data_IF_626835885092
#
_entry.id   IF_626835885092
#
_cell.length_a   1.000
_cell.length_b   1.000
_cell.length_c   1.000
_cell.angle_alpha   90.00
_cell.angle_beta   90.00
_cell.angle_gamma   90.00
#
_symmetry.space_group_name_H-M   'P 1'
#
loop_
_entity.id
_entity.type
_entity.pdbx_description
1 polymer ?
#
# COMPACT_ATOMS: atom_id res chain seq x y z
N UNK A 1 -1.28 4.48 -19.24
CA UNK A 1 -1.47 3.59 -18.72
C UNK A 1 -1.78 4.42 -17.33
N UNK A 2 -2.95 4.43 -16.56
CA UNK A 2 -2.94 5.49 -15.36
C UNK A 2 -1.89 4.53 -13.87
N UNK A 3 -0.76 5.52 -13.97
CA UNK A 3 -0.03 5.25 -12.66
C UNK A 3 -0.53 6.03 -11.62
N UNK A 4 -0.34 5.48 -10.42
CA UNK A 4 -0.59 6.30 -9.08
C UNK A 4 0.73 6.00 -8.70
N UNK A 5 1.72 7.45 -8.35
CA UNK A 5 2.67 7.90 -8.03
C UNK A 5 2.57 8.23 -6.63
N UNK A 6 3.25 7.90 -5.16
CA UNK A 6 2.77 7.91 -4.07
C UNK A 6 4.58 9.02 -4.35
N UNK A 7 4.08 10.30 -4.00
CA UNK A 7 5.27 11.72 -3.64
C UNK A 7 4.86 12.23 -1.89
N UNK A 8 6.19 12.53 -1.84
CA UNK A 8 6.15 13.35 -0.60
C UNK A 8 5.69 14.50 -0.16
N UNK A 9 4.60 15.23 0.96
CA UNK A 9 3.61 15.99 0.09
C UNK A 9 2.13 16.42 0.53
N UNK A 10 1.59 17.39 0.68
CA UNK A 10 0.35 17.56 0.79
C UNK A 10 -0.32 18.63 0.72
N UNK A 11 -1.90 18.94 0.79
CA UNK A 11 -2.13 20.25 0.97
C UNK A 11 -1.67 21.06 1.73
N UNK A 12 -1.03 21.18 2.55
CA UNK A 12 -0.17 22.17 3.41
C UNK A 12 1.05 22.36 2.75
N UNK A 13 1.54 22.08 2.01
CA UNK A 13 2.63 22.58 1.02
C UNK A 13 1.85 23.00 -0.55
N UNK A 14 0.71 23.26 -0.77
CA UNK A 14 0.00 23.31 -2.24
C UNK A 14 0.33 25.24 -2.64
N UNK A 15 1.08 26.09 -1.57
CA UNK A 15 1.33 27.33 -1.95
C UNK A 15 2.77 27.40 -2.44
N UNK A 16 3.35 27.45 -3.51
CA UNK A 16 4.88 27.96 -3.53
C UNK A 16 5.10 28.63 -4.23
N UNK A 17 5.65 29.88 -3.46
CA UNK A 17 6.25 31.17 -4.92
C UNK A 17 7.02 30.27 -5.52
N UNK A 18 7.28 30.91 -7.23
CA UNK A 18 7.94 30.37 -8.41
C UNK A 18 9.40 30.68 -7.87
N UNK A 19 10.25 29.99 -7.20
CA UNK A 19 11.52 30.57 -7.31
C UNK A 19 12.26 29.79 -8.95
N UNK A 20 13.11 29.98 -9.13
CA UNK A 20 14.31 29.43 -10.17
C UNK A 20 13.79 28.21 -9.60
N UNK A 21 13.72 26.74 -10.97
CA UNK A 21 13.72 25.34 -10.65
C UNK A 21 14.43 24.82 -9.36
N UNK A 22 14.54 24.53 -8.61
CA UNK A 22 15.42 23.98 -7.48
C UNK A 22 14.84 22.65 -7.12
N UNK A 23 15.60 21.50 -7.87
CA UNK A 23 15.29 20.10 -7.64
C UNK A 23 15.72 20.28 -6.43
N UNK A 24 15.14 18.89 -5.45
CA UNK A 24 14.90 18.17 -4.45
C UNK A 24 15.25 17.02 -4.73
N UNK A 25 16.42 16.07 -4.25
CA UNK A 25 17.21 15.01 -4.46
C UNK A 25 16.38 14.30 -3.67
N UNK A 26 15.76 13.34 -4.30
CA UNK A 26 14.72 12.28 -4.18
C UNK A 26 14.82 10.40 -4.63
N UNK A 27 14.60 9.39 -3.58
CA UNK A 27 14.95 8.34 -4.34
C UNK A 27 12.90 7.59 -4.37
N UNK A 28 13.17 7.04 -5.69
CA UNK A 28 11.62 6.17 -6.14
C UNK A 28 12.02 4.63 -5.58
N UNK A 29 11.58 4.09 -5.37
CA UNK A 29 11.21 2.55 -4.85
C UNK A 29 10.38 2.39 -6.21
N UNK A 30 10.56 1.12 -7.09
CA UNK A 30 9.89 0.49 -8.23
C UNK A 30 10.21 -1.31 -7.63
N UNK A 31 8.54 -1.17 -7.27
CA UNK A 31 8.74 -3.24 -6.72
C UNK A 31 7.06 -3.71 -7.26
N UNK A 32 7.33 -5.11 -7.21
CA UNK A 32 5.76 -5.41 -8.19
C UNK A 32 5.98 -6.27 -10.00
N UNK A 33 4.78 -6.90 -10.39
CA UNK A 33 5.07 -7.58 -11.24
C UNK A 33 4.19 -7.24 -11.97
N UNK A 34 4.10 -7.37 -13.59
CA UNK A 34 2.90 -6.37 -14.67
C UNK A 34 2.53 -5.44 -14.75
N UNK A 35 1.22 -5.69 -14.09
CA UNK A 35 0.19 -4.54 -13.92
C UNK A 35 -0.15 -3.83 -12.84
N UNK A 36 1.29 -4.20 -11.79
CA UNK A 36 0.99 -3.75 -10.52
C UNK A 36 2.28 -3.33 -10.05
N UNK A 37 2.89 -2.70 -10.79
CA UNK A 37 4.33 -2.24 -10.45
C UNK A 37 3.93 -0.87 -9.71
N UNK A 38 4.54 -0.83 -8.03
CA UNK A 38 4.29 0.18 -7.63
C UNK A 38 5.50 0.94 -7.56
N UNK A 39 5.19 2.75 -7.89
CA UNK A 39 6.07 3.83 -7.73
C UNK A 39 6.01 4.62 -6.08
N UNK A 40 6.88 4.38 -5.28
CA UNK A 40 6.66 5.03 -3.96
C UNK A 40 7.94 5.92 -3.92
N UNK A 41 8.02 7.40 -3.42
CA UNK A 41 8.89 8.04 -2.79
C UNK A 41 9.78 7.36 -1.70
N UNK A 42 10.49 7.16 -1.39
CA UNK A 42 11.69 6.42 0.15
C UNK A 42 12.26 7.66 0.27
N UNK A 43 12.37 7.48 1.82
CA UNK A 43 13.95 8.22 2.23
C UNK A 43 15.42 7.85 1.40
N UNK A 44 15.88 9.05 0.96
CA UNK A 44 17.28 9.06 0.27
C UNK A 44 18.83 8.05 0.96
N UNK A 45 18.50 6.92 1.35
CA UNK A 45 19.15 5.99 2.09
C UNK A 45 19.77 4.53 1.47
N UNK A 46 21.14 4.55 1.75
CA UNK A 46 21.53 3.27 1.35
C UNK A 46 21.02 1.67 1.66
N UNK A 47 20.57 2.01 2.81
CA UNK A 47 19.83 0.98 3.66
C UNK A 47 18.37 0.11 2.83
N UNK A 48 17.59 1.45 2.14
CA UNK A 48 16.12 0.86 1.27
C UNK A 48 16.77 0.47 0.35
N UNK A 49 17.54 0.24 -0.46
CA UNK A 49 18.54 -0.80 -2.02
C UNK A 49 17.72 -1.72 -1.38
N UNK A 50 16.73 -2.32 -2.20
CA UNK A 50 16.73 -3.60 -2.35
C UNK A 50 17.53 -4.57 -3.76
N UNK A 51 18.28 -5.28 -3.62
CA UNK A 51 18.49 -6.37 -4.33
C UNK A 51 17.68 -6.38 -5.76
N UNK A 52 16.39 -7.05 -5.21
CA UNK A 52 15.26 -7.60 -5.55
C UNK A 52 14.59 -6.47 -6.53
N UNK A 53 14.49 -5.07 -6.26
CA UNK A 53 13.90 -4.31 -7.15
C UNK A 53 14.79 -3.02 -7.57
N UNK A 54 14.18 -2.38 -8.53
CA UNK A 54 15.00 -1.26 -9.10
C UNK A 54 14.27 0.37 -8.49
N UNK A 55 15.28 1.23 -8.75
CA UNK A 55 15.46 2.32 -7.96
C UNK A 55 15.55 3.10 -9.15
N UNK A 56 14.96 4.72 -8.77
CA UNK A 56 15.73 6.16 -9.61
C UNK A 56 16.06 6.40 -8.13
N UNK A 57 17.22 7.18 -8.47
CA UNK A 57 17.89 8.55 -7.51
C UNK A 57 17.95 9.39 -8.60
N UNK A 58 16.56 10.55 -8.59
CA UNK A 58 16.92 11.88 -8.77
C UNK A 58 17.26 13.05 -8.50
N UNK A 59 18.62 13.48 -8.83
CA UNK A 59 19.04 14.21 -8.18
C UNK A 59 18.95 15.78 -9.03
N UNK A 60 17.97 16.01 -9.83
CA UNK A 60 17.67 17.28 -10.69
C UNK A 60 18.16 16.75 -11.90
N UNK A 61 19.23 17.28 -12.22
CA UNK A 61 19.91 17.52 -13.55
C UNK A 61 20.28 16.10 -13.96
N UNK A 62 20.91 15.20 -13.18
CA UNK A 62 21.38 14.15 -12.87
C UNK A 62 20.42 12.82 -12.48
N UNK A 63 20.03 11.69 -12.85
CA UNK A 63 19.31 11.03 -12.80
C UNK A 63 19.92 9.34 -12.83
N UNK A 64 19.61 8.86 -11.63
CA UNK A 64 20.14 7.54 -11.77
C UNK A 64 19.14 6.47 -11.50
N UNK A 65 18.96 5.47 -12.97
CA UNK A 65 18.41 4.59 -11.96
C UNK A 65 19.22 3.06 -12.18
N UNK A 66 18.69 2.77 -10.89
CA UNK A 66 19.62 1.14 -10.46
C UNK A 66 18.91 0.18 -10.18
N UNK A 67 19.00 -1.06 -11.18
CA UNK A 67 18.88 -2.22 -11.45
C UNK A 67 19.10 -2.80 -10.25
N UNK A 68 18.13 -3.42 -9.18
CA UNK A 68 18.67 -4.75 -8.45
C UNK A 68 19.06 -6.12 -9.71
N UNK A 69 20.10 -6.99 -8.59
CA UNK A 69 20.45 -8.24 -9.28
C UNK A 69 19.16 -9.09 -9.77
N UNK A 70 18.25 -9.17 -8.70
CA UNK A 70 16.79 -9.46 -8.64
C UNK A 70 15.81 -8.99 -9.45
N UNK A 71 15.57 -8.05 -9.87
CA UNK A 71 14.58 -7.12 -10.54
C UNK A 71 14.44 -7.67 -11.50
N UNK A 72 13.03 -7.41 -11.73
CA UNK A 72 12.23 -8.23 -12.60
C UNK A 72 12.04 -7.18 -14.05
N UNK A 73 11.27 -7.85 -15.33
CA UNK A 73 11.46 -6.75 -16.30
C UNK A 73 10.49 -6.35 -16.57
N UNK A 74 9.56 -5.93 -15.69
CA UNK A 74 8.45 -4.96 -15.97
C UNK A 74 8.92 -4.10 -14.72
N UNK A 75 8.96 -4.32 -13.58
CA UNK A 75 10.17 -2.93 -12.81
C UNK A 75 11.06 -2.42 -13.66
N UNK A 76 11.89 -3.17 -14.43
CA UNK A 76 12.86 -2.00 -15.33
C UNK A 76 12.23 -1.38 -16.26
N UNK A 77 11.21 -2.21 -16.91
CA UNK A 77 10.78 -1.01 -17.94
C UNK A 77 9.41 -0.13 -17.53
N UNK A 78 8.98 -0.30 -16.15
CA UNK A 78 8.24 0.84 -15.77
C UNK A 78 9.42 2.07 -15.00
N UNK A 79 10.53 1.73 -14.73
CA UNK A 79 11.05 2.79 -13.72
C UNK A 79 12.38 3.39 -15.34
N UNK A 80 12.07 2.97 -16.53
CA UNK A 80 12.46 3.75 -17.73
C UNK A 80 11.73 4.69 -18.22
N UNK A 81 10.27 3.76 -18.31
CA UNK A 81 9.28 4.83 -18.60
C UNK A 81 9.47 6.17 -17.67
N UNK A 82 9.42 6.16 -16.57
CA UNK A 82 9.32 7.17 -15.41
C UNK A 82 10.43 8.23 -15.32
N UNK A 83 11.66 7.21 -15.70
CA UNK A 83 12.81 8.06 -16.45
C UNK A 83 12.78 8.84 -17.30
N UNK A 84 12.43 8.31 -18.16
CA UNK A 84 11.76 9.40 -19.61
C UNK A 84 11.08 11.00 -19.21
N UNK A 85 9.71 10.57 -18.78
CA UNK A 85 9.43 11.35 -18.14
C UNK A 85 9.79 12.41 -17.51
N UNK A 86 10.50 12.34 -16.28
CA UNK A 86 11.21 12.86 -15.63
C UNK A 86 12.41 14.08 -16.21
N UNK A 87 12.87 13.57 -17.73
CA UNK A 87 13.85 13.98 -18.50
C UNK A 87 12.89 14.95 -19.30
N UNK A 88 11.60 14.80 -20.06
CA UNK A 88 10.73 15.42 -20.56
C UNK A 88 10.56 16.99 -19.61
N UNK A 89 9.96 16.76 -18.43
CA UNK A 89 9.41 17.40 -17.41
C UNK A 89 10.80 18.50 -17.26
N UNK A 90 12.52 17.86 -17.38
CA UNK A 90 13.20 18.85 -17.35
C UNK A 90 13.63 19.23 -18.90
N UNK A 91 12.80 18.97 -19.35
CA UNK A 91 12.91 19.78 -21.03
C UNK A 91 14.28 19.16 -21.75
N UNK A 92 14.39 17.83 -21.23
CA UNK A 92 15.50 17.10 -21.79
C UNK A 92 16.77 17.51 -21.61
N UNK A 93 16.88 18.42 -20.65
CA UNK A 93 18.22 19.10 -20.07
C UNK A 93 18.83 17.78 -18.69
N UNK A 94 18.32 16.90 -18.37
CA UNK A 94 18.78 16.12 -17.23
C UNK A 94 19.50 14.95 -17.94
N UNK A 95 20.53 14.62 -18.14
CA UNK A 95 21.31 13.86 -17.89
C UNK A 95 21.06 12.25 -17.38
N UNK A 96 21.04 11.14 -17.76
CA UNK A 96 20.44 9.69 -16.75
C UNK A 96 21.44 8.82 -16.92
N UNK A 97 21.19 7.89 -16.12
CA UNK A 97 22.37 6.99 -16.25
C UNK A 97 21.72 5.29 -16.19
N UNK A 98 22.05 4.32 -16.70
CA UNK A 98 21.35 3.00 -15.80
C UNK A 98 22.26 2.38 -15.33
N UNK A 99 21.94 2.18 -14.40
CA UNK A 99 23.34 0.87 -13.53
C UNK A 99 22.19 -0.41 -13.13
N UNK A 100 23.31 -1.09 -13.43
CA UNK A 100 22.82 -2.70 -13.23
C UNK A 100 24.04 -2.76 -11.55
N UNK A 101 23.26 -2.83 -11.12
CA UNK A 101 23.81 -3.58 -8.98
C UNK A 101 25.02 -4.99 -9.75
N UNK A 102 25.34 -5.54 -10.11
CA UNK A 102 26.43 -6.87 -10.74
C UNK A 102 27.26 -5.29 -11.45
N UNK A 103 28.71 -5.28 -11.04
CA UNK A 103 29.46 -4.91 -11.27
C UNK A 103 29.30 -3.58 -11.24
N UNK A 104 28.43 -2.75 -10.35
CA UNK A 104 28.47 -1.12 -9.95
C UNK A 104 29.53 -1.28 -8.60
N UNK A 105 31.10 -0.48 -8.71
CA UNK A 105 31.46 -0.13 -7.35
C UNK A 105 31.06 0.53 -6.45
N UNK A 106 31.12 0.08 -5.25
CA UNK A 106 30.61 0.98 -4.34
C UNK A 106 31.15 1.89 -4.29
N UNK A 107 31.91 2.71 -4.76
CA UNK A 107 32.74 3.96 -4.79
C UNK A 107 31.85 5.24 -6.04
N UNK A 108 30.74 4.46 -6.90
CA UNK A 108 30.11 5.20 -7.63
C UNK A 108 29.40 6.60 -7.15
N UNK A 109 29.15 7.13 -8.02
CA UNK A 109 28.42 8.60 -7.69
C UNK A 109 27.09 8.00 -7.02
N UNK A 110 26.77 7.40 -7.15
CA UNK A 110 24.95 6.72 -6.65
C UNK A 110 25.35 6.80 -5.44
N UNK A 111 26.10 6.18 -5.12
CA UNK A 111 26.06 5.24 -3.83
C UNK A 111 26.49 6.73 -2.63
N UNK A 112 27.41 7.59 -3.48
CA UNK A 112 27.40 8.48 -2.61
C UNK A 112 26.33 9.93 -2.68
N UNK A 113 25.85 9.69 -2.98
CA UNK A 113 24.85 10.44 -3.10
C UNK A 113 23.71 10.42 -2.16
N UNK A 114 23.93 8.83 -1.79
CA UNK A 114 22.66 8.63 -0.95
C UNK A 114 23.01 8.83 0.88
N UNK A 115 22.10 8.61 1.52
CA UNK A 115 22.36 9.18 2.90
C UNK A 115 22.89 8.05 3.49
N UNK A 116 23.77 8.18 4.84
CA UNK A 116 23.94 6.59 5.23
C UNK A 116 23.17 6.20 6.90
N UNK A 117 21.63 7.38 6.51
CA UNK A 117 20.67 7.10 7.93
C UNK A 117 19.86 6.02 7.99
N UNK A 118 19.95 4.91 8.88
CA UNK A 118 19.10 3.94 8.71
C UNK A 118 17.39 4.12 9.31
N UNK A 119 16.43 4.40 8.57
CA UNK A 119 15.39 4.52 8.52
C UNK A 119 14.93 2.84 8.65
N UNK A 120 14.31 3.09 9.51
CA UNK A 120 13.22 1.65 10.19
C UNK A 120 12.34 1.58 9.05
N UNK A 121 12.34 -0.21 8.65
CA UNK A 121 11.29 0.33 7.34
C UNK A 121 9.44 -0.36 8.02
N UNK A 122 8.83 1.11 8.04
CA UNK A 122 7.69 0.43 8.98
C UNK A 122 6.79 -0.53 8.76
N UNK A 123 7.00 -0.65 7.07
CA UNK A 123 6.47 -1.79 6.43
C UNK A 123 6.82 -3.48 6.63
N UNK A 124 8.06 -3.35 7.18
CA UNK A 124 8.00 -4.70 7.73
C UNK A 124 7.71 -5.12 9.20
N UNK A 125 7.41 -3.93 9.77
CA UNK A 125 7.22 -4.12 11.24
C UNK A 125 5.72 -4.75 11.50
N UNK A 126 4.43 -4.12 10.16
CA UNK A 126 3.02 -4.56 10.24
C UNK A 126 2.79 -6.12 9.89
N UNK A 127 3.89 -6.70 9.99
CA UNK A 127 3.15 -8.56 9.46
C UNK A 127 2.67 -9.03 10.30
N UNK A 128 1.44 -9.37 10.58
CA UNK A 128 0.63 -9.95 11.61
C UNK A 128 1.56 -11.75 11.93
N UNK A 129 1.62 -11.91 13.62
CA UNK A 129 2.49 -12.77 13.78
C UNK A 129 1.13 -13.86 14.37
N UNK A 130 0.00 -13.63 14.67
CA UNK A 130 -1.00 -14.36 14.08
C UNK A 130 -1.97 -14.53 13.32
N UNK A 131 -2.70 -15.33 12.57
CA UNK A 131 -3.39 -15.36 10.94
C UNK A 131 -4.62 -15.86 11.43
N UNK A 132 -5.16 -15.96 12.87
CA UNK A 132 -6.49 -16.68 13.52
C UNK A 132 -7.34 -15.40 13.03
N UNK A 133 -8.26 -16.04 11.84
CA UNK A 133 -9.54 -15.09 11.53
C UNK A 133 -10.67 -14.73 12.63
N UNK A 134 -11.22 -13.41 12.69
CA UNK A 134 -12.21 -12.99 14.06
C UNK A 134 -13.67 -12.55 13.70
N UNK A 135 -14.32 -13.03 13.33
CA UNK A 135 -15.87 -12.90 13.29
C UNK A 135 -16.66 -12.16 14.69
N UNK A 136 -17.31 -10.70 14.01
CA UNK A 136 -17.33 -10.34 14.56
C UNK A 136 -19.15 -10.12 14.28
N UNK A 137 -19.90 -9.51 14.80
CA UNK A 137 -21.73 -8.97 14.72
C UNK A 137 -21.90 -8.15 15.10
N UNK A 138 -22.44 -7.16 14.68
CA UNK A 138 -23.18 -5.96 14.79
C UNK A 138 -24.56 -6.26 14.56
N UNK A 139 -25.30 -6.31 15.65
CA UNK A 139 -26.79 -6.07 15.70
C UNK A 139 -27.59 -5.42 16.56
N UNK A 140 -28.40 -5.04 16.24
CA UNK A 140 -29.51 -3.85 17.20
C UNK A 140 -30.95 -4.70 17.67
N UNK A 141 -30.55 -6.25 17.30
CA UNK A 141 -31.52 -6.91 18.24
C UNK A 141 -32.08 -6.84 19.63
N UNK A 142 -31.15 -6.73 20.42
CA UNK A 142 -31.18 -6.42 21.86
C UNK A 142 -32.15 -5.10 21.65
N UNK A 143 -32.85 -3.85 21.34
CA UNK A 143 -33.09 -2.97 21.47
C UNK A 143 -32.03 -1.72 21.41
N UNK A 144 -30.03 -2.27 21.33
CA UNK A 144 -29.31 -1.27 21.65
C UNK A 144 -28.54 -2.07 20.79
N UNK A 145 -27.74 -1.27 19.68
CA UNK A 145 -26.72 -1.53 18.92
C UNK A 145 -25.74 -2.26 19.66
N UNK A 146 -25.15 -3.70 19.25
CA UNK A 146 -24.10 -4.36 20.29
C UNK A 146 -23.24 -5.13 18.83
N UNK A 147 -21.60 -4.74 19.05
CA UNK A 147 -20.58 -5.25 18.09
C UNK A 147 -19.96 -6.56 19.53
N UNK A 148 -19.94 -7.34 19.20
CA UNK A 148 -19.14 -8.79 20.16
C UNK A 148 -18.51 -10.00 18.87
N UNK A 149 -17.91 -10.38 19.48
CA UNK A 149 -17.55 -11.60 19.06
C UNK A 149 -18.20 -12.58 18.49
N UNK A 150 -18.43 -12.67 17.72
CA UNK A 150 -19.31 -13.94 17.59
C UNK A 150 -18.29 -15.72 17.19
N UNK A 151 -17.67 -15.51 16.76
CA UNK A 151 -16.77 -16.73 16.17
C UNK A 151 -15.03 -16.18 15.87
N UNK A 152 -14.41 -16.90 16.44
CA UNK A 152 -12.47 -17.38 15.90
C UNK A 152 -12.18 -18.36 15.70
N UNK A 153 -11.38 -18.15 14.27
CA UNK A 153 -10.89 -19.53 13.27
C UNK A 153 -12.07 -19.91 12.30
N UNK A 154 -12.43 -20.85 12.10
CA UNK A 154 -12.76 -21.72 11.18
C UNK A 154 -14.20 -20.78 10.63
N UNK A 155 -14.60 -20.14 10.14
CA UNK A 155 -15.61 -18.90 9.59
C UNK A 155 -16.25 -19.56 8.43
N UNK A 156 -17.93 -19.46 8.07
CA UNK A 156 -18.00 -20.28 7.04
C UNK A 156 -19.47 -18.83 6.88
N UNK A 157 -20.04 -19.20 5.70
CA UNK A 157 -21.23 -18.23 4.91
C UNK A 157 -22.61 -18.39 6.16
N UNK A 158 -22.45 -19.73 6.43
CA UNK A 158 -22.97 -19.73 7.14
C UNK A 158 -23.33 -19.77 8.63
N UNK A 159 -22.71 -18.72 9.20
CA UNK A 159 -21.99 -17.95 10.29
C UNK A 159 -22.73 -16.62 9.94
N UNK A 160 -23.08 -16.46 8.87
CA UNK A 160 -23.71 -14.87 8.75
C UNK A 160 -25.01 -15.25 8.23
N UNK A 161 -25.84 -14.46 9.38
CA UNK A 161 -27.30 -14.35 9.48
C UNK A 161 -27.72 -12.78 8.51
N UNK A 162 -28.46 -13.09 7.68
CA UNK A 162 -28.86 -12.23 6.76
C UNK A 162 -29.77 -11.30 7.40
N UNK A 163 -30.01 -11.08 9.14
CA UNK A 163 -30.52 -10.20 9.38
C UNK A 163 -29.46 -9.00 10.23
N UNK A 164 -28.33 -9.28 9.97
CA UNK A 164 -27.26 -8.44 10.76
C UNK A 164 -26.34 -8.31 9.93
N UNK A 165 -25.19 -7.15 10.57
CA UNK A 165 -24.17 -6.74 9.57
C UNK A 165 -22.91 -7.53 10.25
N UNK A 166 -21.98 -8.21 10.11
CA UNK A 166 -20.69 -8.95 10.06
C UNK A 166 -19.41 -8.53 9.85
N UNK A 167 -18.46 -8.24 10.55
CA UNK A 167 -17.11 -7.89 10.31
C UNK A 167 -16.42 -9.13 10.56
N UNK A 168 -15.50 -10.31 9.40
CA UNK A 168 -14.22 -10.68 9.25
C UNK A 168 -13.24 -9.73 9.07
N UNK A 169 -12.33 -10.17 9.61
CA UNK A 169 -10.67 -9.53 9.99
C UNK A 169 -9.74 -11.05 9.84
N UNK A 170 -9.33 -10.96 8.49
CA UNK A 170 -8.54 -12.24 8.16
C UNK A 170 -6.97 -12.29 8.66
N UNK A 171 -6.77 -10.76 9.29
CA UNK A 171 -5.11 -10.45 9.82
C UNK A 171 -4.21 -9.59 8.35
N UNK A 172 -5.03 -10.17 7.13
CA UNK A 172 -4.54 -9.45 5.68
C UNK A 172 -5.70 -8.16 5.41
N UNK A 173 -7.11 -8.41 5.45
CA UNK A 173 -7.80 -7.47 5.41
C UNK A 173 -9.10 -7.78 5.85
N UNK A 174 -10.14 -6.72 5.95
CA UNK A 174 -11.07 -6.43 6.92
C UNK A 174 -12.13 -6.96 5.85
N UNK A 175 -13.21 -7.48 6.23
CA UNK A 175 -14.26 -7.53 5.13
C UNK A 175 -15.34 -7.57 6.03
N UNK A 176 -16.57 -6.34 5.52
CA UNK A 176 -17.98 -5.87 6.06
C UNK A 176 -19.13 -6.49 5.26
N UNK A 177 -19.31 -7.82 6.15
CA UNK A 177 -20.88 -8.02 5.22
C UNK A 177 -22.03 -7.49 6.00
N UNK A 178 -22.49 -7.04 5.05
CA UNK A 178 -23.94 -6.81 5.23
C UNK A 178 -24.95 -7.70 4.31
N UNK A 179 -25.87 -8.32 5.55
CA UNK A 179 -26.84 -9.23 5.35
C UNK A 179 -28.46 -8.43 4.49
N UNK A 180 -29.05 -8.83 4.21
CA UNK A 180 -29.95 -8.55 3.10
C UNK A 180 -31.20 -7.77 4.05
N UNK A 181 -30.86 -8.41 5.01
CA UNK A 181 -32.65 -8.36 5.89
C UNK A 181 -32.34 -7.08 6.89
N UNK A 182 -30.98 -6.43 7.15
CA UNK A 182 -30.20 -6.02 7.90
C UNK A 182 -31.00 -4.88 8.44
N UNK A 183 -30.73 -4.07 9.32
CA UNK A 183 -31.70 -2.67 9.98
C UNK A 183 -30.63 -1.54 9.10
N UNK A 184 -31.51 -0.11 9.20
CA UNK A 184 -31.05 0.42 8.52
C UNK A 184 -29.74 1.49 9.73
N UNK A 185 -30.20 0.81 10.77
CA UNK A 185 -29.22 1.63 11.97
C UNK A 185 -28.03 0.59 11.50
N UNK A 186 -27.93 -0.40 11.42
CA UNK A 186 -26.79 -1.48 11.23
C UNK A 186 -26.07 -1.08 9.97
N UNK A 187 -26.90 -0.83 8.73
CA UNK A 187 -26.24 -0.66 7.71
C UNK A 187 -25.42 0.76 7.44
N UNK A 188 -26.04 1.48 8.00
CA UNK A 188 -25.69 2.89 8.23
C UNK A 188 -23.94 2.67 9.25
N UNK A 189 -24.16 2.19 10.14
CA UNK A 189 -23.01 1.93 10.99
C UNK A 189 -21.95 1.15 10.93
N UNK A 190 -22.26 0.22 10.06
CA UNK A 190 -21.35 -1.08 9.47
C UNK A 190 -19.69 -0.53 9.29
N UNK A 191 -19.80 0.45 8.33
CA UNK A 191 -18.37 1.24 7.99
C UNK A 191 -17.54 1.88 9.14
N UNK A 192 -19.01 2.43 10.19
CA UNK A 192 -18.26 3.06 11.20
C UNK A 192 -17.30 1.99 12.35
N UNK A 193 -18.39 1.06 12.99
CA UNK A 193 -17.72 0.42 13.64
C UNK A 193 -16.31 -0.77 12.94
N UNK A 194 -16.33 -0.70 11.46
CA UNK A 194 -15.29 -1.18 11.08
C UNK A 194 -14.23 -0.77 11.40
N UNK A 195 -14.15 0.69 11.11
CA UNK A 195 -12.99 1.31 11.20
C UNK A 195 -12.88 1.60 12.49
N UNK A 196 -13.49 1.70 13.30
CA UNK A 196 -13.13 2.27 14.76
C UNK A 196 -12.62 0.80 15.57
N UNK A 197 -13.25 -0.68 15.11
CA UNK A 197 -12.56 -1.47 15.65
C UNK A 197 -10.98 -1.86 14.99
N UNK A 198 -10.52 -1.37 13.55
CA UNK A 198 -9.41 -1.55 13.07
C UNK A 198 -8.34 -0.36 13.78
N UNK A 199 -9.03 0.59 14.13
CA UNK A 199 -8.10 1.55 14.74
C UNK A 199 -7.48 1.04 16.00
N UNK A 200 -8.07 0.62 16.92
CA UNK A 200 -8.18 -0.55 18.26
C UNK A 200 -6.90 -1.56 17.84
N UNK A 201 -6.94 -2.05 16.60
CA UNK A 201 -5.79 -3.50 16.33
C UNK A 201 -4.15 -3.05 16.36
N UNK A 202 -3.44 -4.29 15.85
CA UNK A 202 -1.98 -4.00 15.81
C UNK A 202 -1.66 -4.36 14.12
N UNK A 203 -3.41 -4.14 13.80
CA UNK A 203 -3.12 -3.20 12.05
C UNK A 203 -4.04 -2.33 11.51
N UNK A 204 -4.27 -1.07 11.65
CA UNK A 204 -4.90 -0.25 11.43
C UNK A 204 -5.06 0.19 10.45
N UNK A 205 -4.51 -0.15 9.28
CA UNK A 205 -4.01 0.10 8.03
C UNK A 205 -4.96 -0.76 7.12
N UNK A 206 -5.31 -2.22 8.01
CA UNK A 206 -5.88 -2.70 6.17
C UNK A 206 -6.64 -2.54 5.46
N UNK A 207 -7.07 -2.72 4.56
CA UNK A 207 -8.25 -2.50 3.72
C UNK A 207 -9.52 -3.25 4.33
N UNK A 208 -10.33 -2.33 4.07
CA UNK A 208 -11.74 -2.82 4.62
C UNK A 208 -12.57 -2.68 3.11
N UNK A 209 -13.33 -3.94 2.96
CA UNK A 209 -14.01 -4.22 1.84
C UNK A 209 -15.36 -4.72 2.08
N UNK A 210 -16.60 -3.69 1.81
CA UNK A 210 -17.99 -3.90 2.10
C UNK A 210 -18.23 -5.07 1.34
N UNK A 211 -19.37 -6.07 1.33
CA UNK A 211 -19.45 -6.50 0.47
C UNK A 211 -21.26 -6.90 1.13
N UNK A 212 -21.91 -6.51 0.03
CA UNK A 212 -23.19 -7.26 -0.11
C UNK A 212 -23.60 -8.36 -0.07
N UNK A 213 -25.31 -9.24 0.55
CA UNK A 213 -25.04 -10.38 0.52
C UNK A 213 -25.84 -10.55 -0.76
N UNK A 214 -25.56 -11.71 -1.33
CA UNK A 214 -26.18 -12.23 -2.88
C UNK A 214 -25.20 -11.46 -4.08
N UNK A 215 -24.44 -10.72 -4.05
CA UNK A 215 -23.88 -9.45 -4.90
C UNK A 215 -22.27 -9.91 -4.45
N UNK A 216 -21.77 -10.53 -3.67
CA UNK A 216 -20.41 -10.44 -3.31
C UNK A 216 -20.27 -11.66 -2.69
N UNK A 217 -21.49 -13.00 -2.54
CA UNK A 217 -21.14 -14.52 -2.27
C UNK A 217 -19.66 -14.78 -2.32
N UNK A 218 -19.22 -15.20 -3.85
CA UNK A 218 -17.62 -15.34 -4.55
C UNK A 218 -16.68 -14.79 -3.55
N UNK A 219 -16.60 -13.44 -3.38
CA UNK A 219 -16.04 -12.44 -2.92
C UNK A 219 -15.71 -13.04 -1.38
N UNK A 220 -16.57 -12.88 -0.72
CA UNK A 220 -16.51 -13.31 0.63
C UNK A 220 -16.34 -14.92 0.52
N UNK A 221 -16.83 -15.93 0.45
CA UNK A 221 -16.52 -17.14 0.07
C UNK A 221 -14.85 -17.51 -0.09
N UNK A 222 -14.47 -16.29 -1.05
CA UNK A 222 -12.65 -16.59 -1.35
C UNK A 222 -12.12 -15.87 0.23
N UNK A 223 -12.43 -14.62 0.80
CA UNK A 223 -12.09 -14.30 2.20
C UNK A 223 -12.11 -15.37 3.17
N UNK A 224 -12.86 -15.94 3.55
CA UNK A 224 -13.41 -16.54 4.09
C UNK A 224 -12.48 -18.07 4.26
N UNK A 225 -12.28 -18.50 3.31
CA UNK A 225 -11.12 -19.38 2.99
C UNK A 225 -9.88 -19.47 2.84
N UNK A 226 -9.62 -18.10 2.88
CA UNK A 226 -8.38 -17.48 2.83
C UNK A 226 -7.67 -17.60 4.33
#
# INVERSE_FOLDING_TARGET
FDTITILDGGAESGFNKVTPEKYEARLFHFCGTKKLVEVRQVPRAASRLDSGDVFILDLGLTIYQWNGRGSNKDERMKAMQYLIALKDERRGRAKSEVLEEEGLSKSHEFYHALTEEDVPDEAENMKPKDLTVELFRLSDASGKMTFNVEKTGSVATSDLDSKDVFIVDTKRAVYVWIGLDTSEAERKNAMSYAHKYLQNTDHPLLSVTCLAEGKHDKQIRIALSA
#
